data_IF_704940804590
#
_entry.id   IF_704940804590
#
_cell.length_a   1.000
_cell.length_b   1.000
_cell.length_c   1.000
_cell.angle_alpha   90.00
_cell.angle_beta   90.00
_cell.angle_gamma   90.00
#
_symmetry.space_group_name_H-M   'P 1'
#
loop_
_entity.id
_entity.type
_entity.pdbx_description
1 polymer ?
#
# COMPACT_ATOMS: atom_id res chain seq x y z
N UNK A 1 13.53 -1.41 -10.97
CA UNK A 1 12.38 -0.05 -11.04
C UNK A 1 13.54 1.03 -11.48
N UNK A 2 14.18 1.67 -12.51
CA UNK A 2 14.62 3.01 -12.75
C UNK A 2 13.47 3.61 -11.76
N UNK A 3 14.51 4.65 -11.11
CA UNK A 3 14.17 6.21 -9.97
C UNK A 3 14.85 7.20 -10.78
N UNK A 4 14.26 8.28 -10.62
CA UNK A 4 15.03 9.75 -10.41
C UNK A 4 15.41 9.62 -8.90
N UNK A 5 16.84 9.99 -9.20
CA UNK A 5 16.91 10.77 -7.35
C UNK A 5 17.69 12.18 -8.22
N UNK A 6 17.20 13.09 -6.90
CA UNK A 6 18.57 13.95 -6.84
C UNK A 6 19.79 14.25 -7.10
N UNK A 7 20.40 14.88 -7.63
CA UNK A 7 21.47 14.84 -7.78
C UNK A 7 22.23 15.02 -6.52
N UNK A 8 22.24 15.85 -5.72
CA UNK A 8 22.41 16.27 -4.43
C UNK A 8 22.59 15.26 -3.07
N UNK A 9 21.46 14.35 -3.38
CA UNK A 9 21.05 13.47 -2.58
C UNK A 9 21.78 11.67 -2.92
N UNK A 10 22.23 11.87 -4.05
CA UNK A 10 23.07 10.54 -4.71
C UNK A 10 24.18 10.14 -4.10
N UNK A 11 25.51 11.03 -3.76
CA UNK A 11 26.79 11.07 -2.63
C UNK A 11 25.88 10.15 -1.31
N UNK A 12 25.50 10.93 -0.55
CA UNK A 12 24.41 10.89 0.67
C UNK A 12 24.06 9.26 0.81
N UNK A 13 23.17 8.65 -0.31
CA UNK A 13 22.47 7.66 -0.51
C UNK A 13 23.76 6.32 -0.75
N UNK A 14 24.62 6.78 -1.56
CA UNK A 14 26.03 6.07 -1.72
C UNK A 14 26.48 5.83 -0.50
N UNK A 15 27.25 6.59 0.53
CA UNK A 15 27.63 6.27 1.39
C UNK A 15 26.90 6.06 2.59
N UNK A 16 25.56 6.39 2.82
CA UNK A 16 24.84 5.65 3.87
C UNK A 16 25.15 3.94 3.25
N UNK A 17 24.52 3.78 2.02
CA UNK A 17 24.36 2.30 1.56
C UNK A 17 25.28 1.15 1.92
N UNK A 18 27.10 1.94 1.19
CA UNK A 18 28.51 1.58 1.62
C UNK A 18 28.29 1.20 3.47
N UNK A 19 28.36 2.36 4.02
CA UNK A 19 28.51 2.36 5.84
C UNK A 19 27.76 0.57 6.35
N UNK A 20 25.98 0.64 4.91
CA UNK A 20 25.43 -0.75 5.69
C UNK A 20 25.79 -2.13 4.79
N UNK A 21 26.89 -2.00 4.02
CA UNK A 21 27.73 -2.85 3.56
C UNK A 21 26.69 -3.56 2.04
N UNK A 22 25.52 -2.54 1.89
CA UNK A 22 24.72 -3.21 0.78
C UNK A 22 24.90 -2.13 -0.62
N UNK A 23 24.41 -2.51 -1.75
CA UNK A 23 24.38 -1.50 -2.53
C UNK A 23 22.68 -0.61 -2.64
N UNK A 24 23.20 0.81 -3.55
CA UNK A 24 21.87 1.51 -3.20
C UNK A 24 21.09 1.22 -3.87
N UNK A 25 21.07 -0.23 -4.59
CA UNK A 25 20.03 -0.66 -5.58
C UNK A 25 18.89 -1.26 -4.04
N UNK A 26 19.77 -1.87 -3.51
CA UNK A 26 19.28 -2.90 -2.38
C UNK A 26 18.68 -2.03 -1.23
N UNK A 27 19.41 -1.20 -0.92
CA UNK A 27 18.38 0.30 -0.34
C UNK A 27 17.66 0.86 -0.57
N UNK A 28 17.29 0.73 -1.74
CA UNK A 28 16.15 1.39 -2.23
C UNK A 28 14.83 0.43 -2.23
N UNK A 29 14.99 -1.00 -3.31
CA UNK A 29 14.27 -1.92 -3.13
C UNK A 29 13.59 -2.28 -1.34
N UNK A 30 14.48 -2.56 -0.15
CA UNK A 30 14.16 -2.44 1.15
C UNK A 30 13.42 -1.52 1.46
N UNK A 31 14.02 0.03 0.77
CA UNK A 31 12.66 1.04 1.46
C UNK A 31 11.69 0.91 0.79
N UNK A 32 11.60 0.64 -0.26
CA UNK A 32 10.03 0.51 -1.13
C UNK A 32 9.43 -0.83 -0.50
N UNK A 33 9.98 -1.78 -0.04
CA UNK A 33 8.91 -3.06 0.69
C UNK A 33 9.05 -2.29 1.83
N UNK A 34 9.12 -1.84 2.36
CA UNK A 34 9.15 -1.38 4.21
C UNK A 34 8.10 -0.19 3.78
N UNK A 35 7.59 0.63 2.93
CA UNK A 35 7.24 1.48 2.62
C UNK A 35 5.39 0.70 2.22
N UNK A 36 5.45 0.03 1.41
CA UNK A 36 4.81 -0.84 0.76
C UNK A 36 4.09 -1.75 1.90
N UNK A 37 4.62 -2.47 2.76
CA UNK A 37 4.61 -3.33 4.09
C UNK A 37 3.87 -2.49 5.28
N UNK A 38 4.21 -1.13 5.06
CA UNK A 38 3.21 0.03 6.30
C UNK A 38 2.16 -0.29 6.38
N UNK A 39 1.92 -1.15 7.37
CA UNK A 39 0.86 -1.86 8.06
C UNK A 39 -0.57 -0.55 7.48
N UNK A 40 -1.16 -0.76 6.19
CA UNK A 40 -2.83 -0.18 6.44
C UNK A 40 -3.37 -2.19 6.93
N UNK A 41 -4.44 -0.99 8.01
CA UNK A 41 -5.45 -2.09 8.71
C UNK A 41 -5.90 -2.59 7.43
N UNK A 42 -6.07 -4.10 7.66
CA UNK A 42 -6.64 -5.11 6.43
C UNK A 42 -8.02 -4.61 6.51
N UNK A 43 -8.96 -5.45 5.48
CA UNK A 43 -10.10 -5.55 5.34
C UNK A 43 -10.93 -5.28 6.63
N UNK A 44 -10.22 -6.63 7.28
CA UNK A 44 -11.17 -7.04 8.04
C UNK A 44 -10.72 -5.54 9.12
N UNK A 45 -9.73 -5.70 9.53
CA UNK A 45 -9.44 -4.72 10.70
C UNK A 45 -10.46 -3.50 10.38
N UNK A 46 -10.31 -2.76 9.37
CA UNK A 46 -11.03 -1.54 8.61
C UNK A 46 -12.58 -1.49 8.94
N UNK A 47 -13.33 -2.44 8.18
CA UNK A 47 -14.45 -3.00 8.51
C UNK A 47 -15.00 -3.49 9.95
N UNK A 48 -14.55 -3.85 10.80
CA UNK A 48 -14.84 -4.79 11.52
C UNK A 48 -15.79 -3.83 12.60
N UNK A 49 -17.29 -4.23 12.55
CA UNK A 49 -18.14 -3.68 13.83
C UNK A 49 -18.72 -2.00 12.97
N UNK A 50 -17.93 -1.83 11.57
CA UNK A 50 -18.60 -0.75 11.11
C UNK A 50 -19.36 -1.43 9.63
N UNK A 51 -19.76 -2.55 9.24
CA UNK A 51 -20.14 -2.83 8.16
C UNK A 51 -21.78 -3.50 9.24
N UNK A 52 -22.41 -2.44 8.08
CA UNK A 52 -24.50 -2.35 8.58
C UNK A 52 -24.86 -3.12 7.37
N UNK A 53 -25.85 -3.73 7.58
CA UNK A 53 -26.66 -4.37 6.16
C UNK A 53 -27.63 -3.25 6.16
N UNK A 54 -27.82 -2.64 4.68
CA UNK A 54 -28.45 -1.55 4.32
C UNK A 54 -29.95 -2.59 4.10
N UNK A 55 -31.02 -1.66 4.70
CA UNK A 55 -32.26 -1.84 4.96
C UNK A 55 -32.84 -2.87 3.26
N UNK A 56 -33.60 -3.41 3.61
CA UNK A 56 -33.82 -4.73 2.01
C UNK A 56 -34.84 -3.60 1.25
N UNK A 57 -34.95 -2.24 1.36
CA UNK A 57 -35.46 -1.40 0.80
C UNK A 57 -34.65 -0.63 -0.10
N UNK A 58 -33.32 -0.82 -0.05
CA UNK A 58 -32.61 -0.15 -1.01
C UNK A 58 -32.73 -0.34 -2.62
N UNK A 59 -33.04 0.83 -3.25
CA UNK A 59 -32.93 0.70 -4.91
C UNK A 59 -31.97 -0.54 -5.58
N UNK A 60 -30.64 -0.35 -4.91
CA UNK A 60 -29.82 -1.00 -5.29
C UNK A 60 -29.57 -2.93 -5.16
N UNK A 61 -30.21 -2.50 -3.79
CA UNK A 61 -30.68 -4.03 -3.01
C UNK A 61 -31.67 -4.73 -4.07
N UNK A 62 -33.01 -4.36 -4.87
CA UNK A 62 -33.39 -4.70 -6.02
C UNK A 62 -33.24 -4.93 -7.03
N UNK A 63 -31.81 -3.61 -7.31
CA UNK A 63 -31.49 -4.16 -8.89
C UNK A 63 -30.76 -5.28 -9.18
N UNK A 64 -30.09 -5.71 -7.59
CA UNK A 64 -29.47 -7.07 -7.37
C UNK A 64 -30.03 -8.32 -7.67
N UNK A 65 -31.00 -8.17 -6.74
CA UNK A 65 -31.75 -9.38 -7.36
C UNK A 65 -32.29 -9.62 -8.25
N UNK A 66 -32.76 -8.62 -9.31
CA UNK A 66 -33.09 -8.36 -10.57
C UNK A 66 -32.31 -9.36 -11.72
N UNK A 67 -31.04 -9.27 -11.06
CA UNK A 67 -29.68 -9.95 -11.98
C UNK A 67 -29.16 -10.87 -11.74
N UNK A 68 -29.30 -11.47 -10.53
CA UNK A 68 -28.40 -12.38 -10.01
C UNK A 68 -29.23 -13.40 -9.00
N UNK A 69 -30.68 -13.24 -8.77
CA UNK A 69 -31.23 -13.68 -7.53
C UNK A 69 -32.62 -14.60 -8.38
#
# INVERSE_FOLDING_TARGET
MPVTIDKELLPKAKEHARSLGVSLSQLIEQALRDLSEAVAPSFSERWRGKLRTSPRRDERYSRLVEKYL
#
